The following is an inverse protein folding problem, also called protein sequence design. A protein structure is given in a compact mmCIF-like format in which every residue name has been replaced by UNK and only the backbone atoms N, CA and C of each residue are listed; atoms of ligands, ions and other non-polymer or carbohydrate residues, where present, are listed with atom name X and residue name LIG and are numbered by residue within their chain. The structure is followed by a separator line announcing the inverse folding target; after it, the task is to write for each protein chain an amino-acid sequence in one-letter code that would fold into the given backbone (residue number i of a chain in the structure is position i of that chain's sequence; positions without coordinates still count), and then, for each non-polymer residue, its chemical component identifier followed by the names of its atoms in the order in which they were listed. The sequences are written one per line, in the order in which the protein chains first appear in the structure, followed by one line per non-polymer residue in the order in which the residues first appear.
data_IF_494720388282
#
_entry.id   IF_494720388282
#
_cell.length_a   1.000
_cell.length_b   1.000
_cell.length_c   1.000
_cell.angle_alpha   90.00
_cell.angle_beta   90.00
_cell.angle_gamma   90.00
#
_symmetry.space_group_name_H-M   'P 1'
#
loop_
_entity.id
_entity.type
_entity.pdbx_description
1 polymer ?
#
# COMPACT_ATOMS: atom_id res chain seq x y z
N UNK A 1 21.15 -2.84 -13.69
CA UNK A 1 19.63 -2.96 -14.02
C UNK A 1 19.24 -3.14 -12.63
N UNK A 2 17.90 -2.16 -12.39
CA UNK A 2 17.29 -1.53 -11.56
C UNK A 2 17.03 -2.68 -10.17
N UNK A 3 17.47 -2.74 -9.09
CA UNK A 3 17.19 -3.67 -7.76
C UNK A 3 15.41 -3.59 -8.02
N UNK A 4 14.98 -4.83 -8.55
CA UNK A 4 13.65 -5.15 -8.67
C UNK A 4 12.84 -4.28 -7.85
N UNK A 5 12.45 -3.30 -7.66
CA UNK A 5 11.27 -2.78 -6.86
C UNK A 5 10.36 -3.61 -6.09
N UNK A 6 10.88 -4.88 -5.62
CA UNK A 6 9.59 -6.00 -5.24
C UNK A 6 8.79 -5.23 -4.04
N UNK A 7 8.96 -4.18 -3.74
CA UNK A 7 8.11 -3.41 -2.51
C UNK A 7 6.69 -2.99 -3.61
N UNK A 8 7.26 -2.48 -4.65
CA UNK A 8 6.03 -1.44 -5.88
C UNK A 8 4.82 -2.66 -6.19
N UNK A 9 5.60 -4.08 -6.56
CA UNK A 9 4.59 -4.73 -6.73
C UNK A 9 3.98 -5.80 -6.12
N UNK A 10 4.69 -5.69 -4.91
CA UNK A 10 3.74 -6.49 -3.49
C UNK A 10 2.82 -5.47 -3.39
N UNK A 11 3.00 -4.11 -3.17
CA UNK A 11 1.95 -3.20 -2.72
C UNK A 11 0.74 -3.33 -3.65
N UNK A 12 1.19 -2.99 -4.77
CA UNK A 12 0.21 -3.26 -6.18
C UNK A 12 -0.47 -4.41 -5.91
N UNK A 13 -0.31 -5.53 -5.44
CA UNK A 13 -0.71 -6.85 -5.49
C UNK A 13 -1.68 -6.81 -4.35
N UNK A 14 -1.23 -6.48 -3.03
CA UNK A 14 -2.15 -6.71 -2.03
C UNK A 14 -3.50 -5.14 -2.05
N UNK A 15 -3.17 -4.11 -3.58
CA UNK A 15 -4.22 -2.94 -3.42
C UNK A 15 -5.14 -4.07 -4.67
N UNK A 16 -4.19 -4.68 -5.63
CA UNK A 16 -4.85 -5.28 -6.31
C UNK A 16 -6.06 -6.50 -5.99
N UNK A 17 -5.57 -7.05 -4.71
CA UNK A 17 -6.75 -7.47 -4.23
C UNK A 17 -8.15 -6.79 -3.73
N UNK A 18 -7.71 -5.54 -2.88
CA UNK A 18 -8.92 -5.09 -2.14
C UNK A 18 -8.17 -3.37 -1.61
N UNK A 19 -9.25 -2.19 -2.08
CA UNK A 19 -8.83 -1.45 -1.92
C UNK A 19 -8.84 -1.34 0.11
N UNK A 20 -7.33 -0.85 0.46
CA UNK A 20 -7.69 -1.15 1.59
C UNK A 20 -6.67 0.31 2.02
N UNK A 21 -6.49 0.53 3.64
CA UNK A 21 -5.49 1.44 4.32
C UNK A 21 -4.06 1.47 4.13
N UNK A 22 -3.39 2.62 4.07
CA UNK A 22 -1.95 2.35 4.49
C UNK A 22 -1.37 1.74 5.65
N UNK A 23 -2.06 1.73 6.77
CA UNK A 23 -2.49 0.96 7.79
C UNK A 23 -2.64 -0.74 7.54
N UNK A 24 -3.99 -1.24 6.85
CA UNK A 24 -4.12 -2.22 6.42
C UNK A 24 -3.28 -3.02 5.82
N UNK A 25 -2.89 -2.43 4.62
CA UNK A 25 -1.54 -2.83 3.73
C UNK A 25 -0.24 -3.04 4.56
N UNK A 26 -0.13 -2.19 5.66
CA UNK A 26 0.60 -2.91 6.32
C UNK A 26 0.31 -3.99 6.80
N UNK A 27 -0.61 -4.12 7.93
CA UNK A 27 -0.94 -5.32 7.93
C UNK A 27 -1.26 -6.75 7.25
N UNK A 28 -1.42 -6.56 6.19
CA UNK A 28 -1.75 -7.55 5.15
C UNK A 28 -0.27 -8.04 4.73
N UNK A 29 0.69 -6.87 4.48
CA UNK A 29 1.70 -6.95 4.06
C UNK A 29 2.52 -8.31 5.73
N UNK A 30 2.55 -7.66 6.64
CA UNK A 30 2.96 -8.25 7.98
C UNK A 30 2.57 -9.68 7.81
N UNK A 31 1.31 -9.78 7.75
CA UNK A 31 0.53 -11.20 7.79
C UNK A 31 0.51 -12.21 6.67
N UNK A 32 0.72 -11.70 5.47
CA UNK A 32 0.88 -12.70 4.21
C UNK A 32 2.63 -12.43 3.65
N UNK A 33 3.09 -11.78 3.66
CA UNK A 33 4.31 -11.42 3.35
C UNK A 33 4.83 -11.10 3.71
N UNK A 34 5.42 -11.08 5.11
CA UNK A 34 6.26 -10.63 6.19
C UNK A 34 7.49 -11.41 6.62
N UNK A 35 6.99 -12.92 6.42
CA UNK A 35 7.97 -14.04 6.45
C UNK A 35 8.72 -14.07 5.23
N UNK A 36 8.27 -13.01 4.22
CA UNK A 36 9.30 -13.43 2.59
C UNK A 36 10.01 -12.26 2.30
N UNK A 37 9.45 -10.76 3.46
CA UNK A 37 9.55 -10.17 3.15
C UNK A 37 10.18 -8.90 4.54
N UNK A 38 11.66 -8.75 4.19
CA UNK A 38 12.40 -7.92 5.47
C UNK A 38 12.50 -6.95 4.82
N UNK A 39 11.77 -5.84 3.85
CA UNK A 39 12.27 -4.96 3.55
C UNK A 39 11.82 -3.65 4.22
N UNK A 40 12.93 -2.92 4.58
CA UNK A 40 12.77 -1.49 5.49
C UNK A 40 11.53 -1.13 5.35
N UNK A 41 10.65 -1.29 6.40
CA UNK A 41 8.79 -0.27 6.87
C UNK A 41 9.03 1.00 6.61
N UNK A 42 10.47 1.95 6.78
CA UNK A 42 10.29 3.28 6.25
C UNK A 42 10.14 2.93 4.62
N UNK A 43 10.20 2.15 3.97
CA UNK A 43 10.16 2.30 2.73
C UNK A 43 8.85 2.41 2.03
N UNK A 44 7.84 1.99 2.51
CA UNK A 44 6.62 1.73 2.44
C UNK A 44 5.80 2.81 1.68
N UNK A 45 5.88 4.31 3.06
CA UNK A 45 5.56 5.30 2.97
C UNK A 45 5.67 6.02 1.36
N UNK A 46 7.63 6.19 0.81
CA UNK A 46 7.55 6.83 0.00
C UNK A 46 7.07 6.05 -1.11
N UNK A 47 7.14 4.94 -1.34
CA UNK A 47 6.74 3.56 -2.62
C UNK A 47 5.45 3.99 -2.29
N UNK A 48 4.24 4.38 -1.65
CA UNK A 48 2.88 4.03 -2.20
C UNK A 48 2.43 5.83 -2.73
N UNK A 49 3.29 6.99 -2.07
CA UNK A 49 3.61 8.11 -2.40
C UNK A 49 3.76 8.22 -4.52
N UNK A 50 5.23 7.46 -4.51
CA UNK A 50 5.67 7.10 -5.65
C UNK A 50 4.89 6.59 -6.57
N UNK A 51 4.04 5.29 -5.97
CA UNK A 51 2.91 5.11 -7.08
C UNK A 51 1.52 5.74 -7.12
N UNK A 52 1.34 6.48 -6.47
CA UNK A 52 0.37 7.51 -6.39
C UNK A 52 0.62 8.41 -7.44
N UNK A 53 2.26 9.28 -7.32
CA UNK A 53 2.97 9.84 -8.03
C UNK A 53 2.65 9.59 -9.82
N UNK A 54 3.08 7.98 -9.52
CA UNK A 54 2.96 7.38 -11.01
C UNK A 54 1.70 7.28 -11.64
N UNK A 55 0.58 7.37 -10.58
CA UNK A 55 -0.83 7.05 -11.28
C UNK A 55 -1.17 6.17 -10.92
N UNK A 56 -0.25 4.93 -10.42
CA UNK A 56 -0.68 3.76 -10.60
C UNK A 56 -1.47 2.98 -9.02
N UNK A 57 -1.67 4.32 -8.70
CA UNK A 57 -3.28 3.97 -7.59
C UNK A 57 -3.51 5.13 -7.04
N UNK A 58 -4.68 4.98 -6.75
CA UNK A 58 -5.51 6.18 -6.54
C UNK A 58 -5.79 5.76 -4.96
N UNK A 59 -5.70 7.30 -4.32
CA UNK A 59 -6.05 7.42 -3.10
C UNK A 59 -7.18 8.48 -2.70
N UNK A 60 -8.07 7.61 -1.61
CA UNK A 60 -9.76 8.14 -1.57
C UNK A 60 -9.92 8.03 0.11
N UNK A 61 -10.78 8.99 0.54
CA UNK A 61 -10.86 9.63 1.69
C UNK A 61 -12.26 8.84 1.88
N UNK A 62 -12.41 7.86 3.05
CA UNK A 62 -13.66 6.97 2.77
C UNK A 62 -14.30 7.71 4.52
N UNK A 63 -14.89 8.46 4.28
CA UNK A 63 -15.63 8.97 5.78
C UNK A 63 -16.75 8.22 5.81
N UNK A 64 -16.56 7.90 7.25
CA UNK A 64 -17.21 6.89 7.63
C UNK A 64 -18.15 7.26 8.66
N UNK A 65 -19.71 6.97 8.66
CA UNK A 65 -20.29 8.01 9.90
C UNK A 65 -19.57 7.78 11.08
N UNK A 66 -19.25 8.53 11.87
CA UNK A 66 -19.34 8.63 13.24
C UNK A 66 -17.63 7.55 13.79
N UNK A 67 -16.85 7.67 12.75
CA UNK A 67 -15.16 7.50 12.95
C UNK A 67 -14.30 8.14 12.04
N UNK A 68 -12.91 8.34 12.48
CA UNK A 68 -12.15 9.12 11.90
C UNK A 68 -11.93 8.81 10.08
N UNK A 69 -11.97 9.87 9.80
CA UNK A 69 -11.60 9.46 8.17
C UNK A 69 -10.16 8.42 7.64
N UNK A 70 -10.51 7.77 7.05
CA UNK A 70 -9.38 7.01 6.71
C UNK A 70 -9.38 7.03 5.14
N UNK A 71 -8.07 7.77 4.81
CA UNK A 71 -7.61 7.11 4.10
C UNK A 71 -7.10 5.51 3.24
N UNK A 72 -7.83 5.46 2.15
CA UNK A 72 -7.78 4.50 1.69
C UNK A 72 -7.17 4.63 -0.08
N UNK A 73 -6.33 3.20 -0.06
CA UNK A 73 -5.47 2.95 -1.81
C UNK A 73 -6.41 2.33 -2.31
N UNK A 74 -5.81 1.97 -3.94
CA UNK A 74 -6.71 1.56 -4.16
C UNK A 74 -6.16 1.28 -5.68
N UNK A 75 -5.93 0.15 -6.88
CA UNK A 75 -5.78 -0.21 -7.79
C UNK A 75 -6.12 0.90 -8.80
N UNK A 76 -5.78 1.79 -9.85
CA UNK A 76 -6.28 2.56 -10.84
C UNK A 76 -6.56 1.33 -11.99
#
# INVERSE_FOLDING_TARGET
MAKANKTRYALLGVLSYQPSSGYDIKKICDNSIGYFWNENYGHICPVLKQLESENLITKFVKETEGHPQKNIYSIT
#
